data_IF_369115803410
#
_entry.id   IF_369115803410
#
_cell.length_a   1.000
_cell.length_b   1.000
_cell.length_c   1.000
_cell.angle_alpha   90.00
_cell.angle_beta   90.00
_cell.angle_gamma   90.00
#
_symmetry.space_group_name_H-M   'P 1'
#
loop_
_entity.id
_entity.type
_entity.pdbx_description
1 polymer ?
#
# COMPACT_ATOMS: atom_id res chain seq x y z
N UNK A 1 -1.71 8.41 40.53
CA UNK A 1 -1.09 7.31 39.67
C UNK A 1 -1.97 5.92 39.95
N UNK A 2 -2.63 5.75 39.25
CA UNK A 2 -3.64 4.48 39.43
C UNK A 2 -2.30 3.33 38.75
N UNK A 3 -1.56 2.55 40.16
CA UNK A 3 -0.37 1.44 39.26
C UNK A 3 -1.18 0.05 39.71
N UNK A 4 -2.15 -0.22 38.40
CA UNK A 4 -2.27 -1.86 38.63
C UNK A 4 -1.36 -2.55 39.35
N UNK A 5 -0.04 -2.45 39.50
CA UNK A 5 0.88 -3.47 39.77
C UNK A 5 2.27 -3.03 41.03
N UNK A 6 1.71 -2.67 41.94
CA UNK A 6 2.29 -2.35 42.88
C UNK A 6 2.49 -3.05 44.11
N UNK A 7 2.28 -4.09 44.23
CA UNK A 7 1.97 -4.90 45.34
C UNK A 7 3.83 -5.52 46.08
N UNK A 8 5.12 -5.43 45.65
CA UNK A 8 5.74 -6.20 45.76
C UNK A 8 6.87 -5.09 45.80
N UNK A 9 6.83 -3.39 45.63
CA UNK A 9 7.64 -2.30 45.55
C UNK A 9 7.41 -1.47 46.70
N UNK A 10 8.19 -1.10 47.43
CA UNK A 10 8.57 -0.32 48.47
C UNK A 10 8.71 1.12 48.08
N UNK A 11 8.86 1.84 46.86
CA UNK A 11 8.98 3.31 46.85
C UNK A 11 8.53 3.20 45.38
N UNK A 12 7.72 4.29 45.79
CA UNK A 12 7.11 4.75 44.66
C UNK A 12 8.18 5.23 43.15
N UNK A 13 7.62 4.94 41.86
CA UNK A 13 8.24 5.40 40.48
C UNK A 13 8.45 6.44 40.49
N UNK A 14 9.90 6.58 39.76
CA UNK A 14 10.48 7.88 39.62
C UNK A 14 9.86 8.64 38.61
N UNK A 15 9.29 10.21 38.13
CA UNK A 15 8.32 10.12 37.54
C UNK A 15 9.08 10.00 36.21
N UNK A 16 10.46 10.31 35.76
CA UNK A 16 10.71 10.62 34.70
C UNK A 16 11.10 8.93 33.68
N UNK A 17 11.23 7.82 34.99
CA UNK A 17 10.97 5.95 34.71
C UNK A 17 9.38 5.79 33.51
N UNK A 18 8.35 6.78 35.08
CA UNK A 18 6.94 6.76 34.15
C UNK A 18 6.98 6.98 33.25
N UNK A 19 7.37 8.46 33.18
CA UNK A 19 6.90 9.06 31.41
C UNK A 19 7.76 8.14 30.30
N UNK A 20 9.29 7.67 30.24
CA UNK A 20 9.63 6.93 29.58
C UNK A 20 9.27 5.67 29.37
N UNK A 21 8.51 4.84 29.81
CA UNK A 21 7.52 3.85 30.20
C UNK A 21 5.70 3.59 29.74
N UNK A 22 5.41 5.43 29.46
CA UNK A 22 4.14 5.01 29.11
C UNK A 22 3.98 5.11 27.69
N UNK A 23 3.40 4.39 26.94
CA UNK A 23 2.49 4.09 26.33
C UNK A 23 1.43 4.81 25.32
N UNK A 24 0.51 5.56 26.39
CA UNK A 24 -0.94 6.47 26.14
C UNK A 24 -0.77 7.08 25.03
N UNK A 25 0.48 7.69 24.53
CA UNK A 25 0.28 8.69 23.76
C UNK A 25 0.27 8.29 22.33
N UNK A 26 0.58 7.07 21.93
CA UNK A 26 0.64 6.19 20.71
C UNK A 26 -0.30 4.90 20.67
N UNK A 27 -0.55 4.25 21.67
CA UNK A 27 -1.56 3.03 21.86
C UNK A 27 -2.84 3.40 21.31
N UNK A 28 -3.48 4.88 22.09
CA UNK A 28 -4.89 5.28 22.11
C UNK A 28 -5.89 4.99 20.60
N UNK A 29 -4.37 4.56 19.84
CA UNK A 29 -4.98 4.56 18.58
C UNK A 29 -5.55 3.40 18.24
N UNK A 30 -5.69 2.10 18.96
CA UNK A 30 -6.01 0.78 19.06
C UNK A 30 -7.15 0.51 20.28
N UNK A 31 -7.49 2.13 21.04
CA UNK A 31 -8.60 1.85 21.89
C UNK A 31 -9.91 0.92 21.23
N UNK A 32 -10.46 1.17 20.36
CA UNK A 32 -11.25 -0.11 19.62
C UNK A 32 -10.87 -1.34 19.65
N UNK A 33 -9.91 -1.29 19.24
CA UNK A 33 -9.24 -2.98 19.21
C UNK A 33 -9.38 -3.38 20.99
N UNK A 34 -8.50 -2.52 21.65
CA UNK A 34 -8.35 -3.18 23.24
C UNK A 34 -9.82 -3.25 23.80
N UNK A 35 -10.75 -2.93 23.66
CA UNK A 35 -12.28 -2.99 24.04
C UNK A 35 -12.63 -3.87 23.30
N UNK A 36 -12.70 -4.13 22.44
CA UNK A 36 -13.54 -5.31 21.19
C UNK A 36 -12.46 -6.42 21.82
N UNK A 37 -11.27 -6.92 21.83
CA UNK A 37 -10.44 -7.77 22.57
C UNK A 37 -11.24 -8.05 24.24
N UNK A 38 -11.13 -7.15 25.14
CA UNK A 38 -11.72 -7.60 26.11
C UNK A 38 -13.17 -7.95 25.98
N UNK A 39 -14.32 -7.14 25.76
CA UNK A 39 -15.51 -7.92 25.44
C UNK A 39 -15.29 -9.80 24.78
N UNK A 40 -14.45 -9.85 24.21
CA UNK A 40 -14.56 -11.57 23.25
C UNK A 40 -14.11 -12.19 24.67
N UNK A 41 -12.80 -11.78 25.22
CA UNK A 41 -12.50 -12.18 26.36
C UNK A 41 -13.51 -12.69 27.43
N UNK A 42 -14.22 -11.35 28.02
CA UNK A 42 -15.27 -11.61 29.10
C UNK A 42 -16.48 -12.36 28.75
N UNK A 43 -16.77 -12.50 27.13
CA UNK A 43 -17.76 -13.01 26.67
C UNK A 43 -17.13 -15.04 27.16
N UNK A 44 -16.13 -15.07 26.15
CA UNK A 44 -15.90 -16.60 26.81
C UNK A 44 -15.23 -16.92 28.17
N UNK A 45 -14.88 -15.87 29.13
CA UNK A 45 -14.60 -16.45 30.47
C UNK A 45 -16.72 -16.57 31.24
N UNK A 46 -17.24 -15.70 30.88
CA UNK A 46 -18.64 -16.45 31.34
C UNK A 46 -19.34 -17.19 30.32
N UNK A 47 -19.03 -17.59 29.10
CA UNK A 47 -19.40 -19.19 28.63
C UNK A 47 -18.82 -20.12 29.18
N UNK A 48 -17.42 -20.39 29.76
CA UNK A 48 -16.64 -20.90 30.69
C UNK A 48 -17.24 -21.20 32.18
N UNK A 49 -18.23 -20.32 32.38
CA UNK A 49 -18.34 -20.37 33.60
C UNK A 49 -17.60 -19.75 35.32
N UNK A 50 -16.13 -18.90 34.46
CA UNK A 50 -15.18 -17.93 35.49
C UNK A 50 -16.02 -16.76 35.69
N UNK A 51 -16.72 -16.27 35.47
CA UNK A 51 -17.60 -15.23 35.55
C UNK A 51 -19.36 -15.50 35.23
N UNK A 52 -19.90 -15.48 35.84
CA UNK A 52 -21.54 -15.26 35.93
C UNK A 52 -21.89 -14.62 34.49
N UNK A 53 -23.24 -15.64 33.76
CA UNK A 53 -23.64 -14.55 32.53
C UNK A 53 -24.01 -13.33 33.35
N UNK A 54 -24.37 -13.02 34.14
CA UNK A 54 -25.15 -11.59 34.64
C UNK A 54 -23.76 -10.33 34.46
N UNK A 55 -22.27 -11.32 35.56
CA UNK A 55 -21.13 -10.46 35.31
C UNK A 55 -20.96 -9.98 34.17
N UNK A 56 -20.42 -11.20 33.30
CA UNK A 56 -20.18 -10.77 31.93
C UNK A 56 -20.81 -9.94 30.85
N UNK A 57 -22.76 -10.08 30.90
CA UNK A 57 -23.22 -8.69 29.92
C UNK A 57 -22.55 -7.61 30.82
N UNK A 58 -22.44 -7.56 32.27
CA UNK A 58 -22.80 -6.16 32.86
C UNK A 58 -21.51 -5.44 32.54
N UNK A 59 -20.37 -6.11 32.28
CA UNK A 59 -18.97 -5.83 31.81
C UNK A 59 -18.58 -5.26 30.18
N UNK A 60 -19.56 -6.58 29.44
CA UNK A 60 -19.66 -6.21 28.25
C UNK A 60 -20.34 -4.49 27.57
N UNK A 61 -21.46 -4.67 28.35
CA UNK A 61 -22.64 -2.93 28.05
C UNK A 61 -21.30 -1.63 28.85
N UNK A 62 -20.84 -2.04 29.62
CA UNK A 62 -19.83 -1.23 30.55
C UNK A 62 -18.69 -0.67 29.74
N UNK A 63 -18.23 -2.05 28.72
CA UNK A 63 -17.10 -1.75 27.70
C UNK A 63 -17.81 -0.47 26.32
N UNK A 64 -19.16 -1.04 25.75
CA UNK A 64 -19.69 -0.39 25.24
C UNK A 64 -20.15 1.18 25.23
N UNK A 65 -20.44 1.50 26.62
CA UNK A 65 -20.65 2.57 27.12
C UNK A 65 -19.51 3.28 27.31
N UNK A 66 -18.03 2.98 27.66
CA UNK A 66 -16.98 3.23 27.36
C UNK A 66 -16.15 4.02 26.47
N UNK A 67 -16.41 3.09 25.26
CA UNK A 67 -16.39 2.82 23.53
C UNK A 67 -16.85 4.14 23.37
N UNK A 68 -18.51 4.60 23.28
CA UNK A 68 -19.44 5.04 23.34
C UNK A 68 -18.95 6.86 23.31
N UNK A 69 -18.60 6.81 25.03
CA UNK A 69 -18.36 7.92 25.69
C UNK A 69 -17.03 8.61 24.92
N UNK A 70 -15.93 7.49 24.39
CA UNK A 70 -14.64 8.00 23.82
C UNK A 70 -14.85 8.73 22.81
N UNK A 71 -16.25 8.10 21.50
CA UNK A 71 -16.47 7.98 20.58
C UNK A 71 -17.08 9.93 20.25
N UNK A 72 -17.94 9.92 21.35
CA UNK A 72 -18.55 11.08 21.25
C UNK A 72 -17.92 12.25 22.17
N UNK A 73 -16.69 12.18 22.81
CA UNK A 73 -15.73 12.96 23.64
C UNK A 73 -16.38 13.45 24.74
N UNK A 74 -17.09 12.39 25.35
CA UNK A 74 -17.78 12.60 27.00
C UNK A 74 -16.19 11.56 27.78
N UNK A 75 -15.43 11.50 27.54
CA UNK A 75 -14.27 10.82 28.19
C UNK A 75 -13.29 10.97 27.04
N UNK A 76 -12.13 11.49 27.56
CA UNK A 76 -11.03 11.96 26.82
C UNK A 76 -9.58 11.16 27.45
N UNK A 77 -9.21 10.27 26.57
CA UNK A 77 -8.04 9.70 27.13
C UNK A 77 -6.83 10.42 27.29
N UNK A 78 -5.90 10.18 28.67
CA UNK A 78 -5.73 11.45 29.04
C UNK A 78 -4.05 10.87 29.66
N UNK A 79 -3.40 11.57 29.54
CA UNK A 79 -1.43 10.61 29.52
C UNK A 79 -1.66 10.60 31.34
N UNK A 80 -2.71 10.60 31.79
CA UNK A 80 -2.42 10.06 33.93
C UNK A 80 -2.56 8.36 33.89
N UNK A 81 -2.43 7.66 32.86
CA UNK A 81 -2.29 6.33 32.59
C UNK A 81 -1.39 5.89 31.63
N UNK A 82 -0.73 5.20 31.95
CA UNK A 82 0.62 4.60 31.24
C UNK A 82 0.37 4.01 30.40
N UNK A 83 -0.74 3.45 29.90
CA UNK A 83 -1.26 2.72 28.37
C UNK A 83 -2.94 2.80 28.09
N UNK A 84 -3.65 2.58 27.28
CA UNK A 84 -4.59 2.58 26.80
C UNK A 84 -5.97 1.18 27.46
N UNK A 85 -4.88 0.55 27.58
CA UNK A 85 -5.59 -0.81 28.71
C UNK A 85 -5.68 -0.12 29.60
N UNK A 86 -4.84 0.27 30.30
CA UNK A 86 -5.20 0.78 31.88
C UNK A 86 -6.04 1.73 32.09
N UNK A 87 -6.16 2.38 31.25
CA UNK A 87 -7.30 3.53 30.73
C UNK A 87 -8.72 2.86 30.95
N UNK A 88 -8.92 1.59 29.88
CA UNK A 88 -9.89 0.98 29.65
C UNK A 88 -10.40 0.33 31.19
N UNK A 89 -9.19 -0.12 31.73
CA UNK A 89 -9.52 -1.38 32.67
C UNK A 89 -9.81 -0.31 34.09
N UNK A 90 -9.22 1.04 34.27
CA UNK A 90 -9.48 2.28 35.59
C UNK A 90 -11.27 2.71 35.90
N UNK A 91 -11.49 2.71 33.76
CA UNK A 91 -12.92 3.51 33.47
C UNK A 91 -13.99 2.42 34.54
N UNK A 92 -14.06 1.03 33.69
CA UNK A 92 -14.40 0.34 33.88
C UNK A 92 -14.40 -0.33 35.47
N UNK A 93 -13.47 -0.15 36.43
CA UNK A 93 -13.62 -0.54 37.52
C UNK A 93 -14.53 0.43 38.42
N UNK A 94 -13.84 1.87 38.14
CA UNK A 94 -14.54 3.11 38.67
C UNK A 94 -16.27 2.95 38.06
N UNK A 95 -16.97 2.14 37.46
CA UNK A 95 -18.27 2.16 37.12
C UNK A 95 -18.55 0.78 37.62
N UNK A 96 -18.10 -0.57 37.33
CA UNK A 96 -18.33 -1.40 38.86
C UNK A 96 -18.14 -1.92 39.47
N UNK A 97 -17.35 -1.20 39.84
CA UNK A 97 -16.66 -1.82 41.34
C UNK A 97 -15.62 -3.21 40.86
N UNK A 98 -15.94 -3.89 42.32
CA UNK A 98 -15.40 -5.07 42.19
C UNK A 98 -15.65 -5.73 40.82
N UNK A 99 -17.11 -6.26 40.20
CA UNK A 99 -17.03 -6.81 38.78
C UNK A 99 -16.30 -6.26 37.62
N UNK A 100 -15.54 -4.58 37.95
CA UNK A 100 -14.59 -4.45 36.53
C UNK A 100 -13.80 -4.86 36.79
N UNK A 101 -12.70 -5.33 38.06
CA UNK A 101 -11.52 -6.12 38.46
C UNK A 101 -11.72 -7.72 37.42
N UNK A 102 -12.70 -7.82 37.37
CA UNK A 102 -12.24 -9.31 36.83
C UNK A 102 -12.28 -9.59 35.18
N UNK A 103 -12.13 -8.53 34.82
CA UNK A 103 -11.79 -8.79 33.47
C UNK A 103 -10.37 -8.88 33.16
N UNK A 104 -9.65 -8.80 33.57
CA UNK A 104 -8.50 -9.55 34.12
C UNK A 104 -8.00 -10.59 34.20
N UNK A 105 -9.28 -11.66 34.39
CA UNK A 105 -8.77 -12.97 34.97
C UNK A 105 -8.45 -14.18 33.77
N UNK A 106 -7.19 -14.80 34.00
CA UNK A 106 -6.54 -15.62 33.13
C UNK A 106 -6.13 -14.48 31.69
N UNK A 107 -5.81 -13.74 31.65
CA UNK A 107 -4.99 -12.46 30.92
C UNK A 107 -3.94 -12.21 31.64
N UNK A 108 -2.69 -11.65 30.24
CA UNK A 108 -1.55 -10.89 30.72
C UNK A 108 -1.67 -9.63 29.87
N UNK A 109 -0.94 -8.36 30.02
CA UNK A 109 -0.67 -7.56 29.15
C UNK A 109 0.04 -8.17 28.38
N UNK A 110 0.78 -9.17 28.12
CA UNK A 110 1.44 -9.51 26.81
C UNK A 110 0.54 -10.03 25.82
N UNK A 111 -0.86 -10.77 25.79
CA UNK A 111 -1.51 -11.41 25.33
C UNK A 111 -2.71 -10.42 24.42
N UNK A 112 -2.42 -9.51 25.79
CA UNK A 112 -3.49 -8.37 25.24
C UNK A 112 -2.85 -7.76 23.99
N UNK A 113 -2.21 -6.76 24.56
CA UNK A 113 -1.46 -6.13 23.44
C UNK A 113 -1.13 -6.87 22.13
N UNK A 114 -0.61 -8.02 22.17
CA UNK A 114 -0.15 -8.71 20.88
C UNK A 114 -1.33 -9.23 19.99
N UNK A 115 -3.07 -9.26 21.15
CA UNK A 115 -3.61 -9.35 20.32
C UNK A 115 -4.45 -7.41 19.31
N UNK A 116 -4.38 -6.50 20.33
CA UNK A 116 -4.44 -5.47 20.15
C UNK A 116 -3.75 -5.02 18.76
N UNK A 117 -2.71 -5.32 18.56
CA UNK A 117 -2.12 -5.10 17.21
C UNK A 117 -2.14 -5.92 16.13
N UNK A 118 -2.27 -7.14 16.37
CA UNK A 118 -2.87 -7.63 15.14
C UNK A 118 -4.50 -7.35 14.45
N UNK A 119 -5.32 -6.88 15.51
CA UNK A 119 -6.60 -6.53 15.49
C UNK A 119 -6.42 -5.16 14.76
N UNK A 120 -5.55 -4.42 15.05
CA UNK A 120 -5.00 -2.78 14.54
C UNK A 120 -5.10 -3.04 13.28
N UNK A 121 -3.58 -3.64 13.08
CA UNK A 121 -3.10 -4.18 11.81
C UNK A 121 -3.59 -4.83 10.88
N UNK A 122 -4.46 -5.79 11.42
CA UNK A 122 -5.24 -6.40 10.28
C UNK A 122 -6.60 -5.59 9.27
N UNK A 123 -6.98 -4.58 10.34
CA UNK A 123 -7.40 -3.35 9.77
C UNK A 123 -7.54 -2.27 8.82
N UNK A 124 -5.77 -1.77 9.35
CA UNK A 124 -5.18 -1.34 8.43
C UNK A 124 -4.51 -1.87 7.01
N UNK A 125 -4.67 -3.68 6.99
CA UNK A 125 -4.56 -4.28 5.69
C UNK A 125 -5.40 -4.46 4.77
N UNK A 126 -6.15 -3.77 5.24
CA UNK A 126 -7.44 -3.65 4.12
C UNK A 126 -8.09 -2.70 4.43
N UNK A 127 -7.79 -1.51 4.78
CA UNK A 127 -7.61 -0.10 4.36
C UNK A 127 -6.98 0.01 3.20
N UNK A 128 -5.85 -0.56 3.43
CA UNK A 128 -4.53 -0.33 2.33
C UNK A 128 -4.88 -1.21 1.30
N UNK A 129 -5.55 -1.72 1.02
CA UNK A 129 -5.87 -2.80 -0.28
C UNK A 129 -7.23 -2.33 -0.77
N UNK A 130 -7.83 -1.52 -0.10
CA UNK A 130 -9.08 -0.72 -0.53
C UNK A 130 -8.56 0.26 -1.19
N UNK A 131 -7.31 1.19 -0.55
CA UNK A 131 -6.80 2.60 -1.74
C UNK A 131 -6.07 2.10 -2.17
N UNK A 132 -5.78 0.91 -2.46
CA UNK A 132 -5.07 0.29 -3.88
C UNK A 132 -5.92 -0.05 -4.76
N UNK A 133 -7.33 -0.76 -4.57
CA UNK A 133 -8.16 -0.96 -5.48
C UNK A 133 -8.75 0.35 -6.18
N UNK A 134 -8.97 1.46 -5.21
CA UNK A 134 -9.26 2.64 -5.85
C UNK A 134 -8.40 3.41 -6.79
N UNK A 135 -6.82 3.10 -6.40
CA UNK A 135 -5.88 3.72 -7.43
C UNK A 135 -6.16 2.64 -8.84
N UNK A 136 -6.04 1.29 -8.31
CA UNK A 136 -6.11 0.56 -9.88
C UNK A 136 -7.46 0.92 -10.23
N UNK A 137 -8.67 1.46 -10.42
CA UNK A 137 -9.86 1.84 -10.75
C UNK A 137 -9.55 2.89 -11.69
N UNK A 138 -8.86 4.10 -11.27
CA UNK A 138 -8.00 4.97 -11.95
C UNK A 138 -7.00 4.76 -13.00
N UNK A 139 -6.37 3.85 -12.65
CA UNK A 139 -5.69 3.39 -13.72
C UNK A 139 -6.32 2.77 -15.05
N UNK A 140 -7.13 2.07 -14.78
CA UNK A 140 -7.68 1.29 -15.59
C UNK A 140 -8.63 2.18 -16.28
N UNK A 141 -9.69 2.77 -15.92
CA UNK A 141 -10.56 4.53 -17.18
C UNK A 141 -9.51 5.09 -17.75
N UNK A 142 -8.18 5.19 -17.04
CA UNK A 142 -6.81 5.93 -17.74
C UNK A 142 -6.51 5.14 -18.97
N UNK A 143 -6.37 3.84 -18.96
CA UNK A 143 -5.80 2.72 -19.94
C UNK A 143 -7.01 2.75 -20.76
N UNK A 144 -8.59 2.49 -20.44
CA UNK A 144 -9.63 2.81 -21.60
C UNK A 144 -9.25 3.62 -22.57
N UNK A 145 -9.48 4.84 -21.71
CA UNK A 145 -9.96 6.58 -22.30
C UNK A 145 -8.49 6.34 -23.28
N UNK A 146 -7.46 5.59 -23.22
CA UNK A 146 -6.01 6.47 -23.92
C UNK A 146 -5.07 4.93 -25.14
N UNK A 147 -6.22 3.90 -25.32
CA UNK A 147 -6.03 3.04 -26.08
C UNK A 147 -5.22 3.44 -27.57
N UNK A 148 -5.36 4.33 -27.79
CA UNK A 148 -5.00 5.14 -29.23
C UNK A 148 -3.71 6.32 -28.97
N UNK A 149 -3.65 6.69 -27.56
CA UNK A 149 -2.99 8.05 -27.29
C UNK A 149 -1.26 7.20 -27.09
N UNK A 150 -0.66 7.83 -28.64
CA UNK A 150 0.15 7.37 -29.16
C UNK A 150 1.83 8.22 -28.08
N UNK A 151 2.72 7.41 -27.60
CA UNK A 151 3.87 8.31 -26.90
C UNK A 151 4.86 7.55 -27.18
N UNK A 152 6.08 8.30 -26.89
CA UNK A 152 7.33 7.74 -26.72
C UNK A 152 7.77 6.47 -25.59
N UNK A 153 8.38 5.44 -25.36
CA UNK A 153 8.57 4.48 -24.39
C UNK A 153 10.16 5.09 -24.75
N UNK A 154 10.59 4.97 -23.10
CA UNK A 154 11.66 5.02 -22.98
C UNK A 154 12.69 3.95 -22.22
N UNK A 155 14.12 4.15 -22.33
CA UNK A 155 15.22 3.28 -22.12
C UNK A 155 16.37 3.91 -21.61
N UNK A 156 16.93 4.01 -20.54
CA UNK A 156 17.89 4.60 -20.59
C UNK A 156 17.79 6.66 -20.32
N UNK A 157 16.17 6.73 -20.30
CA UNK A 157 15.95 8.39 -20.58
C UNK A 157 15.96 8.61 -21.95
N UNK A 158 16.37 7.68 -22.81
CA UNK A 158 16.72 7.89 -24.15
C UNK A 158 15.10 7.24 -25.09
N UNK A 159 14.38 7.96 -25.84
CA UNK A 159 13.25 7.61 -26.66
C UNK A 159 13.73 6.37 -27.28
N UNK A 160 12.70 5.49 -27.16
CA UNK A 160 13.37 3.84 -27.56
C UNK A 160 12.21 3.70 -29.15
N UNK A 161 10.94 3.12 -28.37
CA UNK A 161 10.34 2.86 -29.50
C UNK A 161 8.55 2.88 -29.29
N UNK A 162 7.69 4.02 -29.83
CA UNK A 162 6.62 3.75 -29.65
C UNK A 162 5.73 2.96 -29.07
N UNK A 163 4.88 3.75 -27.83
CA UNK A 163 4.24 2.67 -26.90
C UNK A 163 2.68 3.86 -26.74
N UNK A 164 1.94 3.34 -26.25
CA UNK A 164 0.76 3.79 -26.16
C UNK A 164 0.76 4.35 -24.47
N UNK A 165 -0.15 5.50 -24.43
CA UNK A 165 -0.37 5.64 -22.74
C UNK A 165 -1.02 4.68 -22.11
N UNK A 166 -1.90 3.87 -22.64
CA UNK A 166 -2.71 2.79 -21.79
C UNK A 166 -1.84 1.72 -21.66
N UNK A 167 -0.63 1.39 -22.30
CA UNK A 167 0.20 0.30 -22.30
C UNK A 167 1.01 0.92 -20.84
N UNK A 168 1.50 1.91 -21.06
CA UNK A 168 2.33 2.56 -19.60
C UNK A 168 1.87 2.71 -18.43
N UNK A 169 0.06 2.72 -18.39
CA UNK A 169 -0.15 3.11 -17.28
C UNK A 169 -0.56 1.65 -16.77
N UNK A 170 -0.63 0.49 -17.83
CA UNK A 170 -0.87 -0.76 -17.54
C UNK A 170 0.58 -1.63 -16.80
N UNK A 171 1.45 -0.90 -16.85
CA UNK A 171 2.40 -1.42 -16.17
C UNK A 171 2.40 -1.44 -14.80
N UNK A 172 1.76 0.16 -14.57
CA UNK A 172 1.88 0.39 -12.76
C UNK A 172 0.55 -0.36 -12.74
N UNK A 173 -0.55 -0.68 -13.19
CA UNK A 173 -1.72 -1.73 -12.89
C UNK A 173 -1.13 -2.69 -12.37
N UNK A 174 -0.35 -3.46 -12.86
CA UNK A 174 0.51 -4.83 -12.75
C UNK A 174 0.66 -4.75 -11.35
N UNK A 175 2.22 -3.31 -11.08
CA UNK A 175 2.72 -3.06 -9.65
C UNK A 175 2.03 -3.21 -8.80
N UNK A 176 1.15 -2.24 -8.83
CA UNK A 176 -0.38 -2.24 -7.71
C UNK A 176 -1.26 -3.45 -7.32
N UNK A 177 -1.41 -4.28 -8.93
CA UNK A 177 -2.04 -5.27 -8.17
C UNK A 177 -1.58 -6.48 -7.48
N UNK A 178 -0.30 -6.68 -7.79
CA UNK A 178 0.98 -7.62 -6.90
C UNK A 178 0.55 -6.78 -5.63
N UNK A 179 0.98 -5.97 -5.36
CA UNK A 179 0.59 -5.31 -3.75
C UNK A 179 -0.37 -5.47 -3.29
N UNK A 180 -1.79 -5.32 -4.50
CA UNK A 180 -2.91 -5.86 -3.55
C UNK A 180 -3.00 -7.71 -3.37
N UNK A 181 -2.15 -8.24 -4.05
CA UNK A 181 -1.89 -9.36 -3.62
C UNK A 181 -1.29 -10.12 -2.19
N UNK A 182 -0.14 -9.07 -2.12
CA UNK A 182 0.89 -8.82 -0.74
C UNK A 182 -0.03 -8.57 0.55
N UNK A 183 -1.11 -7.53 0.32
CA UNK A 183 -2.30 -7.74 1.12
C UNK A 183 -2.72 -8.54 1.77
N UNK A 184 -3.82 -9.82 0.60
CA UNK A 184 -4.33 -10.71 0.84
C UNK A 184 -3.17 -12.01 1.91
N UNK A 185 -2.13 -12.34 1.40
CA UNK A 185 -0.86 -12.50 1.46
C UNK A 185 -0.63 -12.83 3.19
N UNK A 186 -0.71 -11.60 3.50
CA UNK A 186 0.06 -11.06 5.07
C UNK A 186 -1.52 -10.95 5.80
N UNK A 187 -2.64 -10.65 5.22
CA UNK A 187 -4.32 -11.14 5.76
C UNK A 187 -3.83 -12.84 6.58
N UNK A 188 -3.59 -13.76 5.54
CA UNK A 188 -3.52 -14.85 5.33
C UNK A 188 -2.95 -15.26 6.81
N UNK A 189 -1.70 -15.00 6.28
CA UNK A 189 -0.66 -15.40 7.68
C UNK A 189 -0.86 -15.28 8.94
N UNK A 190 -1.66 -13.60 9.37
CA UNK A 190 -2.10 -12.90 10.45
C UNK A 190 -3.11 -13.45 11.36
N UNK A 191 -3.83 -13.88 10.42
CA UNK A 191 -5.58 -14.08 11.32
C UNK A 191 -5.40 -15.19 11.96
N UNK A 192 -4.71 -15.31 13.09
CA UNK A 192 -4.56 -15.98 14.47
C UNK A 192 -4.70 -15.50 15.29
N UNK A 193 -5.66 -15.87 16.38
CA UNK A 193 -5.76 -14.97 17.88
C UNK A 193 -4.56 -15.29 18.80
N UNK A 194 -4.04 -14.68 19.47
CA UNK A 194 -2.91 -14.72 20.12
C UNK A 194 -3.65 -14.78 21.73
N UNK A 195 -4.83 -14.32 21.86
CA UNK A 195 -5.51 -14.00 23.31
C UNK A 195 -5.54 -15.33 24.24
N UNK A 196 -5.04 -15.85 24.89
CA UNK A 196 -5.32 -16.73 26.18
C UNK A 196 -3.91 -17.15 25.93
N UNK A 197 -2.84 -16.73 25.61
CA UNK A 197 -1.79 -17.18 25.96
C UNK A 197 -1.03 -16.90 26.56
N UNK A 198 -1.32 -15.88 27.71
CA UNK A 198 -1.28 -15.68 28.62
C UNK A 198 0.11 -14.88 28.68
N UNK A 199 0.87 -14.59 29.77
CA UNK A 199 2.30 -14.02 29.62
C UNK A 199 3.35 -15.00 28.72
N UNK A 200 2.99 -15.76 28.31
CA UNK A 200 4.01 -17.21 27.39
C UNK A 200 3.75 -18.66 27.36
N UNK A 201 3.08 -18.57 28.78
CA UNK A 201 2.90 -20.39 28.85
C UNK A 201 1.37 -20.65 28.98
N UNK A 202 0.53 -19.91 28.65
CA UNK A 202 -1.35 -19.64 28.86
C UNK A 202 -1.29 -19.64 30.20
N UNK A 203 -2.60 -20.06 30.51
CA UNK A 203 -2.79 -20.18 32.11
C UNK A 203 -3.56 -21.45 32.61
N UNK A 204 -3.78 -21.72 34.13
CA UNK A 204 -4.26 -22.57 34.72
C UNK A 204 -5.83 -22.45 34.99
N UNK A 205 -6.76 -21.39 33.89
CA UNK A 205 -8.20 -21.31 33.88
C UNK A 205 -8.36 -21.86 32.39
N UNK A 206 -9.80 -22.40 32.27
CA UNK A 206 -10.11 -23.37 31.28
C UNK A 206 -10.54 -22.67 30.20
N UNK A 207 -9.78 -21.67 29.58
CA UNK A 207 -10.26 -20.91 28.62
C UNK A 207 -10.56 -21.51 27.43
N UNK A 208 -11.51 -20.91 26.93
CA UNK A 208 -11.98 -21.38 25.27
C UNK A 208 -11.40 -20.82 24.16
N UNK A 209 -10.14 -20.73 23.95
CA UNK A 209 -9.09 -20.12 23.25
C UNK A 209 -9.58 -20.21 21.50
N UNK A 210 -10.70 -21.13 21.00
CA UNK A 210 -11.29 -21.28 19.91
C UNK A 210 -12.40 -19.97 19.82
N UNK A 211 -13.49 -20.14 21.07
CA UNK A 211 -14.36 -19.67 20.93
C UNK A 211 -14.04 -17.81 21.16
N UNK A 212 -13.07 -17.49 21.42
CA UNK A 212 -12.37 -16.16 21.49
C UNK A 212 -11.79 -15.70 20.10
N UNK A 213 -11.41 -16.91 19.67
CA UNK A 213 -11.03 -16.46 17.96
C UNK A 213 -11.90 -16.06 16.89
N UNK A 214 -13.15 -17.30 17.48
CA UNK A 214 -14.29 -17.18 16.60
C UNK A 214 -15.19 -15.21 16.51
N UNK A 215 -14.98 -14.96 17.84
CA UNK A 215 -15.90 -14.09 18.20
C UNK A 215 -15.30 -12.89 17.74
N UNK A 216 -14.01 -13.11 17.60
CA UNK A 216 -12.93 -12.05 16.97
C UNK A 216 -12.64 -11.65 15.35
N UNK A 217 -13.33 -12.77 14.43
CA UNK A 217 -13.20 -13.27 13.20
C UNK A 217 -11.72 -13.80 12.55
N UNK A 218 -10.95 -14.53 13.43
CA UNK A 218 -9.95 -15.45 13.48
C UNK A 218 -9.97 -16.88 12.75
N UNK A 219 -8.99 -17.29 12.24
CA UNK A 219 -9.36 -18.10 11.75
C UNK A 219 -9.43 -19.50 12.30
N UNK A 220 -8.54 -19.26 13.89
CA UNK A 220 -8.18 -20.01 15.40
C UNK A 220 -7.36 -19.35 16.05
N UNK A 221 -6.83 -20.30 17.02
CA UNK A 221 -5.97 -19.51 18.27
C UNK A 221 -4.42 -19.35 17.77
N UNK A 222 -3.34 -19.10 18.02
CA UNK A 222 -2.24 -19.23 17.38
C UNK A 222 -1.71 -20.56 18.47
N UNK A 223 -0.96 -21.73 17.69
CA UNK A 223 -0.67 -22.92 18.48
C UNK A 223 0.43 -23.05 18.85
N UNK A 224 1.03 -22.37 19.59
CA UNK A 224 2.25 -21.89 20.49
C UNK A 224 1.74 -20.45 21.25
N UNK A 225 2.08 -20.46 22.62
CA UNK A 225 1.75 -19.69 23.39
C UNK A 225 2.78 -18.31 23.81
N UNK A 226 4.03 -19.17 23.57
CA UNK A 226 5.23 -18.27 23.44
C UNK A 226 5.25 -17.43 21.70
N UNK A 227 4.89 -18.06 20.83
CA UNK A 227 4.81 -17.10 19.59
C UNK A 227 3.78 -16.18 19.75
N UNK A 228 2.62 -16.85 20.07
CA UNK A 228 1.48 -16.00 20.01
C UNK A 228 1.69 -14.47 20.77
N UNK A 229 3.07 -14.07 21.91
CA UNK A 229 2.67 -13.09 22.55
C UNK A 229 4.16 -12.31 21.90
N UNK A 230 5.09 -13.17 21.24
CA UNK A 230 6.40 -12.78 20.59
C UNK A 230 6.93 -12.01 19.71
N UNK A 231 5.49 -12.91 18.58
CA UNK A 231 5.57 -12.88 17.09
C UNK A 231 4.81 -11.31 16.40
N UNK A 232 5.81 -10.65 15.47
CA UNK A 232 5.86 -9.66 15.12
C UNK A 232 5.82 -9.61 13.59
N UNK A 233 6.19 -10.91 12.95
CA UNK A 233 6.54 -11.42 11.46
C UNK A 233 5.49 -10.46 10.70
N UNK A 234 3.61 -11.02 10.93
CA UNK A 234 3.07 -10.27 9.94
C UNK A 234 3.68 -8.26 10.03
N UNK A 235 3.97 -7.73 10.92
CA UNK A 235 3.70 -6.86 11.28
C UNK A 235 4.92 -6.17 10.61
N UNK A 236 6.36 -6.92 10.16
CA UNK A 236 7.27 -6.84 9.30
C UNK A 236 7.05 -7.27 7.45
N UNK A 237 6.11 -8.24 7.42
CA UNK A 237 5.70 -8.14 6.26
C UNK A 237 4.76 -7.43 6.22
N UNK A 238 3.95 -6.23 6.84
CA UNK A 238 3.39 -5.34 6.29
C UNK A 238 4.33 -4.00 5.70
N UNK A 239 4.70 -3.90 6.97
CA UNK A 239 5.81 -2.87 6.67
C UNK A 239 6.93 -2.77 5.03
N UNK A 240 7.04 -4.45 5.10
CA UNK A 240 7.75 -4.47 3.96
C UNK A 240 7.01 -4.10 2.22
N UNK A 241 5.36 -4.67 2.53
CA UNK A 241 5.12 -4.54 1.71
C UNK A 241 4.44 -3.28 1.17
N UNK A 242 4.54 -2.28 2.30
CA UNK A 242 4.36 -0.73 2.44
C UNK A 242 5.33 -0.13 1.88
N UNK A 243 6.61 -0.44 1.73
CA UNK A 243 8.26 0.05 1.31
C UNK A 243 7.63 -0.51 0.15
N UNK A 244 7.32 -1.78 -0.72
CA UNK A 244 7.34 -2.03 -1.77
C UNK A 244 6.16 -1.23 -2.86
N UNK A 245 4.75 -0.76 -1.84
CA UNK A 245 3.76 0.63 -2.50
C UNK A 245 4.46 1.49 -2.45
N UNK A 246 5.24 2.29 -1.90
CA UNK A 246 5.96 3.62 -1.57
C UNK A 246 7.38 3.63 -2.49
N UNK A 247 7.77 2.59 -3.18
CA UNK A 247 8.95 2.59 -4.53
C UNK A 247 8.12 2.43 -5.74
N UNK A 248 7.03 2.03 -5.23
CA UNK A 248 6.28 1.82 -6.86
C UNK A 248 5.68 3.20 -6.85
N UNK A 249 5.19 4.05 -6.04
CA UNK A 249 4.87 5.64 -5.96
C UNK A 249 5.90 6.51 -5.73
N UNK A 250 7.15 5.93 -5.60
CA UNK A 250 8.07 6.82 -6.21
C UNK A 250 8.69 6.81 -7.38
N UNK A 251 8.55 5.69 -8.01
CA UNK A 251 8.88 5.48 -9.69
C UNK A 251 7.93 6.21 -10.62
N UNK A 252 6.82 5.95 -10.46
CA UNK A 252 5.56 6.81 -10.88
C UNK A 252 5.29 8.31 -10.74
N UNK A 253 5.56 8.34 -9.21
CA UNK A 253 6.19 9.90 -9.28
C UNK A 253 7.40 10.55 -9.80
N UNK A 254 8.79 10.13 -9.80
CA UNK A 254 9.50 10.30 -10.39
C UNK A 254 8.93 10.69 -12.17
N UNK A 255 8.07 9.47 -12.96
CA UNK A 255 8.03 9.97 -14.02
C UNK A 255 6.79 11.11 -14.49
N UNK A 256 5.78 11.73 -13.87
CA UNK A 256 4.93 12.48 -13.57
C UNK A 256 5.75 13.88 -12.97
N UNK A 257 6.77 13.75 -11.94
CA UNK A 257 7.73 15.10 -11.97
C UNK A 257 8.65 15.48 -13.60
N UNK A 258 9.06 14.25 -14.05
CA UNK A 258 9.59 14.70 -15.61
C UNK A 258 8.42 15.25 -16.78
N UNK A 259 7.33 14.59 -16.65
CA UNK A 259 6.37 14.86 -17.92
C UNK A 259 5.83 15.96 -17.71
N UNK A 260 5.81 16.46 -16.35
CA UNK A 260 4.87 18.19 -16.15
C UNK A 260 6.08 18.84 -15.75
N UNK A 261 7.30 18.95 -16.82
CA UNK A 261 8.16 19.51 -16.60
C UNK A 261 8.13 20.67 -17.89
N UNK A 262 8.49 21.27 -18.06
CA UNK A 262 8.72 22.12 -19.20
C UNK A 262 9.26 21.82 -20.38
N UNK A 263 9.94 21.16 -20.31
CA UNK A 263 10.72 20.23 -21.72
C UNK A 263 10.27 19.26 -22.12
N UNK A 264 9.17 18.46 -21.35
CA UNK A 264 8.38 17.38 -21.65
C UNK A 264 6.97 17.72 -21.75
N UNK A 265 6.56 18.38 -20.65
CA UNK A 265 5.02 18.72 -21.23
C UNK A 265 3.55 17.97 -21.74
N UNK A 266 4.11 17.01 -20.98
CA UNK A 266 3.09 15.42 -21.73
C UNK A 266 2.24 15.76 -20.59
N UNK A 267 2.26 15.71 -19.00
CA UNK A 267 0.97 15.70 -18.54
C UNK A 267 0.79 17.22 -17.89
N UNK A 268 -0.29 17.69 -17.37
CA UNK A 268 -0.90 18.75 -16.54
C UNK A 268 -1.18 18.69 -15.19
N UNK A 269 -1.09 18.46 -14.08
CA UNK A 269 -0.97 18.52 -12.80
C UNK A 269 -2.58 19.85 -12.63
N UNK A 270 -3.31 19.14 -11.73
CA UNK A 270 -4.72 19.78 -11.55
C UNK A 270 -4.11 20.96 -10.66
N UNK A 271 -4.65 22.33 -10.38
CA UNK A 271 -4.52 23.23 -9.53
C UNK A 271 -4.98 22.82 -8.06
N UNK A 272 -5.37 21.79 -8.02
CA UNK A 272 -6.00 21.61 -6.88
C UNK A 272 -5.21 20.54 -6.05
N UNK A 273 -3.87 19.65 -7.07
CA UNK A 273 -2.80 19.03 -6.48
C UNK A 273 -1.58 19.35 -6.90
N UNK A 274 -1.19 21.05 -7.07
CA UNK A 274 -0.07 21.56 -6.99
C UNK A 274 -0.11 22.83 -6.55
N UNK A 275 0.91 23.30 -6.05
CA UNK A 275 1.06 24.95 -5.35
C UNK A 275 2.31 26.01 -6.74
N UNK A 276 1.75 26.59 -6.43
CA UNK A 276 2.40 28.36 -7.08
C UNK A 276 3.84 28.47 -6.10
N UNK A 277 4.29 29.68 -6.40
CA UNK A 277 5.60 30.46 -6.24
C UNK A 277 5.13 31.78 -5.49
N UNK A 278 5.54 32.02 -4.27
CA UNK A 278 5.44 33.47 -3.87
C UNK A 278 6.00 34.83 -4.78
N UNK A 279 7.03 34.41 -5.67
CA UNK A 279 7.86 35.07 -6.18
C UNK A 279 7.44 35.09 -8.00
N UNK A 280 7.16 33.74 -8.28
CA UNK A 280 6.96 33.78 -9.98
C UNK A 280 5.69 33.19 -10.09
N UNK A 281 4.94 33.98 -10.55
CA UNK A 281 3.67 33.87 -10.53
C UNK A 281 3.07 32.70 -11.80
N UNK A 282 3.81 32.64 -12.76
CA UNK A 282 3.88 31.80 -13.79
C UNK A 282 3.97 30.53 -13.14
N UNK A 283 4.69 29.40 -11.84
CA UNK A 283 5.36 28.55 -11.53
C UNK A 283 4.48 27.82 -11.08
N UNK A 284 4.26 26.61 -11.75
CA UNK A 284 3.58 25.29 -11.18
C UNK A 284 4.24 24.09 -10.41
N UNK A 285 4.29 23.76 -9.06
CA UNK A 285 5.06 22.71 -9.12
C UNK A 285 4.27 20.86 -8.43
N UNK A 286 5.34 20.44 -8.74
CA UNK A 286 4.70 18.93 -8.83
C UNK A 286 4.61 18.75 -7.45
N UNK A 287 3.95 19.22 -5.94
CA UNK A 287 4.53 18.71 -5.17
C UNK A 287 4.02 18.12 -4.48
N UNK A 288 3.39 17.32 -4.74
CA UNK A 288 2.09 15.99 -4.38
C UNK A 288 3.23 14.88 -4.61
N UNK A 289 3.32 14.78 -5.99
CA UNK A 289 4.64 13.63 -6.29
C UNK A 289 5.68 13.89 -5.71
N UNK A 290 6.17 14.92 -5.54
CA UNK A 290 7.50 15.49 -5.13
C UNK A 290 7.51 14.71 -3.83
N UNK A 291 6.30 15.16 -2.82
CA UNK A 291 6.22 14.52 -1.54
C UNK A 291 6.42 13.13 -1.49
N UNK A 292 5.64 12.47 -2.39
CA UNK A 292 5.15 11.31 -2.04
C UNK A 292 6.58 10.31 -2.69
N UNK A 293 7.12 11.06 -3.26
CA UNK A 293 8.54 10.24 -3.77
C UNK A 293 9.49 10.15 -2.36
N UNK A 294 9.49 11.77 -1.67
CA UNK A 294 10.69 12.11 -0.60
C UNK A 294 10.02 11.21 0.59
N UNK A 295 9.03 10.78 0.85
CA UNK A 295 7.89 10.04 2.27
C UNK A 295 8.48 8.64 2.09
N UNK A 296 9.09 8.03 0.89
CA UNK A 296 9.50 6.82 0.55
C UNK A 296 10.97 6.32 1.70
N UNK A 297 11.64 7.63 2.03
CA UNK A 297 12.38 6.83 2.76
C UNK A 297 12.20 6.67 4.37
N UNK A 298 11.17 7.22 4.27
CA UNK A 298 10.89 7.28 6.18
C UNK A 298 9.86 6.05 6.57
N UNK A 299 8.96 5.65 5.08
CA UNK A 299 8.82 4.05 5.31
C UNK A 299 9.77 3.11 5.56
N UNK A 300 10.66 3.27 4.47
CA UNK A 300 12.02 2.33 4.66
C UNK A 300 12.97 2.91 5.45
N UNK A 301 12.69 3.78 6.79
CA UNK A 301 13.27 3.63 7.64
C UNK A 301 12.33 3.02 8.67
N UNK A 302 11.44 2.88 8.89
CA UNK A 302 10.15 2.43 9.88
C UNK A 302 10.70 0.68 9.49
N UNK A 303 10.84 0.28 8.59
CA UNK A 303 10.86 -1.77 7.97
C UNK A 303 12.27 -1.41 8.44
N UNK A 304 13.36 -0.76 8.55
CA UNK A 304 14.64 -1.19 8.98
C UNK A 304 14.77 -1.18 10.82
N UNK A 305 14.15 -0.45 11.31
CA UNK A 305 13.79 0.04 12.69
C UNK A 305 13.34 -1.01 13.25
N UNK A 306 11.92 -1.57 12.60
CA UNK A 306 11.39 -2.86 13.72
C UNK A 306 12.31 -3.93 13.31
N UNK A 307 12.73 -4.09 11.80
CA UNK A 307 13.90 -5.78 12.03
C UNK A 307 14.69 -5.67 12.68
N UNK A 308 15.62 -4.33 13.10
CA UNK A 308 16.84 -4.00 13.98
C UNK A 308 16.22 -4.27 15.88
N UNK A 309 14.92 -4.04 15.82
CA UNK A 309 14.27 -4.01 17.21
C UNK A 309 14.20 -5.47 17.27
N UNK A 310 13.91 -6.41 16.53
CA UNK A 310 13.42 -7.92 16.43
C UNK A 310 14.68 -8.71 16.22
N UNK A 311 15.68 -8.40 15.73
CA UNK A 311 16.78 -9.08 15.15
C UNK A 311 17.59 -9.95 16.48
N UNK A 312 17.57 -9.25 18.16
CA UNK A 312 18.20 -10.03 18.98
C UNK A 312 17.56 -10.23 20.20
N UNK A 313 16.45 -10.01 20.15
CA UNK A 313 15.76 -10.24 21.81
C UNK A 313 15.15 -11.84 21.66
N UNK A 314 15.43 -12.13 22.94
CA UNK A 314 14.69 -13.52 23.29
C UNK A 314 12.91 -13.56 22.71
N UNK A 315 12.90 -14.72 22.70
CA UNK A 315 11.70 -15.29 23.29
C UNK A 315 10.55 -14.25 24.06
N UNK A 316 9.14 -14.45 23.91
CA UNK A 316 8.26 -13.72 24.79
C UNK A 316 8.34 -12.92 24.48
N UNK A 317 8.21 -12.25 25.60
CA UNK A 317 7.75 -10.34 25.21
C UNK A 317 9.07 -9.48 26.02
N UNK A 318 9.62 -8.90 25.17
CA UNK A 318 10.77 -7.46 25.64
C UNK A 318 10.31 -6.19 25.80
N UNK A 319 10.51 -5.90 26.47
CA UNK A 319 9.90 -4.44 26.41
C UNK A 319 10.68 -3.00 25.28
N UNK A 320 11.60 -3.73 24.83
CA UNK A 320 12.16 -3.55 23.28
C UNK A 320 10.43 -3.98 21.84
N UNK A 321 9.70 -4.33 22.12
CA UNK A 321 9.04 -4.65 21.52
C UNK A 321 7.54 -3.48 21.50
N UNK A 322 7.62 -3.10 22.78
CA UNK A 322 6.94 -1.60 22.71
C UNK A 322 7.41 -0.45 21.60
N UNK A 323 8.78 -0.67 20.86
CA UNK A 323 9.33 0.04 19.78
C UNK A 323 8.45 -0.40 18.63
N UNK A 324 7.61 -1.31 18.30
CA UNK A 324 6.77 -2.13 16.96
C UNK A 324 5.50 -0.87 16.88
N UNK A 325 5.02 0.23 17.15
CA UNK A 325 4.21 1.04 17.48
C UNK A 325 4.38 2.21 16.76
N UNK A 326 5.34 2.91 17.55
CA UNK A 326 5.33 4.67 17.14
C UNK A 326 5.69 4.66 15.07
N UNK A 327 7.06 3.95 14.93
CA UNK A 327 6.94 3.82 13.79
C UNK A 327 6.23 3.01 12.61
N UNK A 328 5.17 2.49 12.97
CA UNK A 328 4.74 0.92 12.26
C UNK A 328 3.03 1.96 12.12
N UNK A 329 2.88 2.85 13.27
CA UNK A 329 1.81 3.43 12.77
C UNK A 329 1.74 4.67 12.29
N UNK A 330 2.90 5.56 12.04
CA UNK A 330 3.70 6.58 11.53
C UNK A 330 3.47 5.75 9.98
N UNK A 331 4.33 4.86 9.84
CA UNK A 331 4.38 4.23 8.41
C UNK A 331 3.04 4.06 7.68
N UNK A 332 2.17 3.28 8.29
CA UNK A 332 0.83 3.03 8.05
C UNK A 332 -0.14 4.66 7.44
N UNK A 333 -0.20 5.33 8.33
CA UNK A 333 -0.46 6.73 8.20
C UNK A 333 -0.30 7.15 6.97
N UNK A 334 1.48 7.18 6.96
CA UNK A 334 2.17 7.93 5.45
C UNK A 334 1.79 6.96 4.34
N UNK A 335 2.05 5.78 4.25
CA UNK A 335 1.51 5.14 3.02
C UNK A 335 0.31 5.18 2.44
N UNK A 336 -0.64 5.16 3.34
CA UNK A 336 -2.21 5.49 3.28
C UNK A 336 -2.94 6.84 2.83
N UNK A 337 -1.98 8.21 3.27
CA UNK A 337 -2.18 9.45 3.23
C UNK A 337 -1.05 9.31 1.66
N UNK A 338 -0.25 8.73 1.04
CA UNK A 338 0.18 8.96 0.29
C UNK A 338 -0.55 8.34 -0.73
N UNK A 339 -1.28 7.11 -1.26
CA UNK A 339 -1.76 6.41 -2.34
C UNK A 339 -3.30 7.17 -2.27
N UNK A 340 -3.80 7.76 -1.03
CA UNK A 340 -4.96 8.22 -0.76
C UNK A 340 -4.62 9.83 -2.12
N UNK A 341 -3.80 10.52 -1.81
CA UNK A 341 -3.12 11.91 -2.51
C UNK A 341 -2.92 11.42 -3.99
N UNK A 342 -2.46 10.21 -3.95
CA UNK A 342 -1.62 10.09 -5.44
C UNK A 342 -2.98 9.80 -6.32
N UNK A 343 -3.87 8.74 -6.03
CA UNK A 343 -4.84 8.54 -6.84
C UNK A 343 -5.49 9.78 -7.07
N UNK A 344 -6.10 10.65 -6.09
CA UNK A 344 -7.00 11.83 -6.38
C UNK A 344 -6.11 12.82 -7.39
N UNK A 345 -4.58 13.24 -7.73
CA UNK A 345 -3.73 13.75 -8.63
C UNK A 345 -3.61 13.04 -9.88
N UNK A 346 -4.11 11.63 -9.96
CA UNK A 346 -3.77 10.57 -11.41
C UNK A 346 -5.24 10.75 -11.67
N UNK A 347 -6.28 10.68 -11.08
CA UNK A 347 -7.66 11.37 -11.41
C UNK A 347 -7.77 12.30 -12.03
N UNK A 348 -7.24 13.18 -11.90
CA UNK A 348 -7.44 14.83 -12.27
C UNK A 348 -6.47 14.97 -13.28
N UNK A 349 -5.76 14.31 -13.55
CA UNK A 349 -4.51 15.06 -14.59
C UNK A 349 -4.73 14.74 -16.08
N UNK A 350 -4.52 15.51 -16.53
CA UNK A 350 -4.28 16.26 -17.77
C UNK A 350 -3.10 15.74 -18.55
N UNK A 351 -3.73 14.79 -20.02
CA UNK A 351 -2.55 14.39 -20.48
C UNK A 351 -2.48 15.04 -21.96
N UNK A 352 -1.16 15.21 -22.13
CA UNK A 352 -1.02 16.60 -23.53
C UNK A 352 -0.65 15.74 -25.07
N UNK A 353 -1.99 14.87 -25.41
CA UNK A 353 -2.15 13.55 -26.54
C UNK A 353 -1.06 13.98 -27.53
N UNK A 354 -1.14 14.90 -28.10
CA UNK A 354 -0.44 16.12 -29.14
C UNK A 354 0.94 16.14 -28.50
N UNK A 355 1.36 16.91 -27.99
CA UNK A 355 2.62 16.61 -27.63
C UNK A 355 3.01 14.98 -27.48
N UNK A 356 3.08 14.60 -26.81
CA UNK A 356 2.91 13.16 -26.74
C UNK A 356 3.13 12.24 -28.00
N UNK A 357 2.42 12.46 -29.11
CA UNK A 357 2.34 12.00 -30.43
C UNK A 357 3.35 12.80 -31.11
N UNK A 358 3.67 14.30 -30.78
CA UNK A 358 4.64 14.87 -31.79
C UNK A 358 6.11 14.06 -31.11
N UNK A 359 6.10 14.15 -29.68
CA UNK A 359 7.80 13.59 -28.95
C UNK A 359 7.55 11.88 -29.43
N UNK A 360 7.18 10.99 -30.14
CA UNK A 360 7.01 10.05 -30.73
C UNK A 360 7.89 10.30 -31.87
N UNK A 361 7.27 11.52 -32.78
CA UNK A 361 7.67 11.38 -33.99
C UNK A 361 8.96 11.47 -34.53
N UNK A 362 9.81 11.85 -33.39
CA UNK A 362 10.90 12.55 -33.20
C UNK A 362 11.85 11.58 -32.33
N UNK A 363 13.08 11.54 -33.11
CA UNK A 363 13.90 10.82 -32.01
C UNK A 363 14.04 8.95 -32.74
N UNK A 364 14.01 9.16 -33.67
CA UNK A 364 13.66 7.74 -34.77
C UNK A 364 12.96 6.65 -33.86
N UNK A 365 11.96 6.53 -33.35
CA UNK A 365 11.17 5.25 -32.60
C UNK A 365 10.80 4.21 -33.50
N UNK A 366 10.68 5.00 -34.72
CA UNK A 366 9.99 3.81 -35.50
C UNK A 366 11.24 2.97 -36.68
N UNK A 367 12.59 3.25 -36.20
CA UNK A 367 14.00 2.73 -36.63
C UNK A 367 13.79 1.18 -36.88
N UNK A 368 12.88 0.27 -35.48
CA UNK A 368 13.29 -0.88 -36.07
C UNK A 368 12.20 -1.33 -36.69
N UNK A 369 11.56 -1.15 -36.35
CA UNK A 369 10.40 -0.92 -37.65
C UNK A 369 10.66 -1.03 -39.22
N UNK A 370 11.24 0.30 -39.45
CA UNK A 370 11.48 0.51 -40.59
C UNK A 370 12.77 -1.36 -40.78
N UNK A 371 13.65 -1.31 -39.99
CA UNK A 371 14.80 -2.87 -40.01
C UNK A 371 13.87 -3.73 -40.18
N UNK A 372 12.92 -4.13 -39.73
CA UNK A 372 12.13 -5.26 -39.63
C UNK A 372 11.12 -5.44 -40.64
N UNK A 373 10.57 -3.94 -41.65
CA UNK A 373 10.12 -4.05 -43.24
C UNK A 373 11.09 -4.16 -44.01
N UNK A 374 12.43 -4.16 -43.62
CA UNK A 374 13.87 -4.75 -44.87
C UNK A 374 14.16 -6.57 -44.42
N UNK A 375 13.90 -7.17 -43.40
CA UNK A 375 13.89 -8.16 -43.06
C UNK A 375 12.82 -9.09 -43.78
N UNK A 376 11.12 -8.39 -43.48
CA UNK A 376 10.63 -8.94 -44.57
C UNK A 376 10.22 -9.16 -45.94
N UNK A 377 11.32 -8.18 -46.56
CA UNK A 377 11.66 -8.31 -47.70
C UNK A 377 12.78 -8.95 -48.00
N UNK A 378 13.32 -10.05 -47.67
CA UNK A 378 14.25 -10.70 -47.81
C UNK A 378 15.55 -10.06 -47.01
N UNK A 379 15.92 -9.30 -46.35
CA UNK A 379 17.06 -8.49 -46.02
C UNK A 379 17.46 -9.11 -44.86
N UNK A 380 18.71 -9.88 -44.60
CA UNK A 380 19.17 -10.27 -43.19
C UNK A 380 19.34 -9.16 -42.76
N UNK A 381 19.22 -9.89 -41.54
CA UNK A 381 18.56 -8.54 -39.81
C UNK A 381 19.76 -7.83 -39.94
N UNK A 382 20.93 -8.37 -39.51
CA UNK A 382 22.16 -7.51 -39.44
C UNK A 382 22.79 -6.44 -40.80
N UNK A 383 21.80 -6.76 -41.78
CA UNK A 383 22.01 -6.41 -43.08
C UNK A 383 20.88 -4.78 -42.80
N UNK A 384 20.12 -5.59 -42.65
CA UNK A 384 18.95 -4.39 -42.52
C UNK A 384 19.01 -3.22 -41.49
N UNK A 385 19.54 -4.15 -40.03
CA UNK A 385 20.04 -3.34 -38.81
C UNK A 385 20.80 -2.02 -39.11
N UNK A 386 22.17 -2.45 -40.27
CA UNK A 386 23.53 -1.58 -40.77
C UNK A 386 22.67 -0.95 -41.86
N UNK A 387 21.88 -0.85 -42.49
CA UNK A 387 21.27 0.35 -43.32
C UNK A 387 20.38 1.31 -42.70
N UNK A 388 19.53 0.71 -41.85
CA UNK A 388 18.85 1.74 -40.88
C UNK A 388 19.73 2.42 -40.30
N UNK A 389 21.17 2.11 -39.56
CA UNK A 389 21.73 2.77 -38.94
C UNK A 389 22.45 3.96 -39.75
N UNK A 390 22.73 3.49 -41.27
CA UNK A 390 23.54 4.76 -42.07
C UNK A 390 22.21 5.80 -42.69
N UNK A 391 20.74 5.29 -42.54
CA UNK A 391 19.53 6.19 -42.75
C UNK A 391 19.59 7.20 -41.34
N UNK A 392 19.20 6.62 -40.40
CA UNK A 392 19.79 7.43 -39.42
C UNK A 392 20.60 8.45 -39.26
N UNK A 393 21.98 7.92 -39.38
CA UNK A 393 23.08 8.79 -39.34
C UNK A 393 22.86 10.42 -40.61
N UNK A 394 22.40 9.49 -41.86
CA UNK A 394 21.89 10.84 -42.58
C UNK A 394 20.61 11.96 -42.51
N UNK A 395 19.98 11.13 -41.65
CA UNK A 395 18.49 11.71 -41.30
C UNK A 395 18.89 12.96 -39.93
N UNK A 396 19.87 12.40 -39.67
CA UNK A 396 20.57 13.72 -38.58
C UNK A 396 20.80 14.74 -38.97
N UNK A 397 22.34 14.25 -39.72
CA UNK A 397 22.90 15.22 -40.67
C UNK A 397 22.09 16.55 -41.31
N UNK A 398 20.87 15.89 -42.07
CA UNK A 398 19.86 16.58 -42.57
C UNK A 398 18.80 17.28 -41.79
N UNK A 399 18.75 16.79 -40.58
CA UNK A 399 17.73 17.54 -39.25
C UNK A 399 16.10 16.94 -39.60
N UNK A 400 15.90 15.86 -40.61
CA UNK A 400 14.68 15.40 -40.60
C UNK A 400 14.30 13.70 -40.17
N UNK A 401 13.35 13.41 -40.31
CA UNK A 401 12.53 12.15 -39.28
C UNK A 401 12.84 11.31 -40.84
N UNK A 402 12.75 9.87 -40.33
CA UNK A 402 12.68 9.20 -41.62
C UNK A 402 11.92 9.01 -42.50
N UNK A 403 10.61 9.43 -42.07
CA UNK A 403 9.07 9.64 -42.48
C UNK A 403 9.10 10.78 -44.11
N UNK A 404 10.30 11.67 -43.36
CA UNK A 404 10.29 12.76 -44.14
C UNK A 404 11.37 12.14 -45.80
N UNK A 405 11.80 11.41 -45.79
CA UNK A 405 12.83 11.18 -46.95
C UNK A 405 11.69 10.74 -48.29
N UNK A 406 12.37 11.07 -48.89
CA UNK A 406 11.97 10.38 -50.70
C UNK A 406 12.16 9.16 -50.39
N UNK A 407 11.11 8.53 -51.15
CA UNK A 407 11.28 6.73 -51.84
C UNK A 407 13.16 7.06 -52.45
N UNK A 408 13.05 7.60 -53.55
CA UNK A 408 14.51 7.75 -54.25
C UNK A 408 15.67 7.83 -52.99
N UNK A 409 15.67 8.76 -52.15
CA UNK A 409 16.70 9.03 -51.45
C UNK A 409 16.81 7.55 -50.67
N UNK A 410 15.70 6.85 -49.68
CA UNK A 410 15.79 5.29 -49.54
C UNK A 410 16.33 4.31 -50.21
N UNK A 411 15.70 4.44 -51.64
CA UNK A 411 16.44 3.55 -52.65
C UNK A 411 17.97 4.19 -52.76
N UNK A 412 18.37 4.72 -52.59
CA UNK A 412 20.33 4.97 -52.05
C UNK A 412 20.58 4.02 -51.24
N UNK A 413 19.86 3.94 -50.31
CA UNK A 413 20.53 2.74 -48.76
C UNK A 413 20.02 1.04 -49.20
N UNK A 414 18.87 1.06 -49.92
CA UNK A 414 18.51 -0.53 -50.53
C UNK A 414 17.82 -0.27 -51.58
N UNK A 415 17.77 -0.63 -52.77
CA UNK A 415 16.83 -1.43 -53.86
C UNK A 415 15.42 -1.43 -53.26
N UNK A 416 15.45 -2.35 -52.14
CA UNK A 416 14.13 -2.86 -51.84
C UNK A 416 13.11 -2.41 -51.16
N UNK A 417 13.89 -0.89 -50.77
CA UNK A 417 12.38 -0.07 -50.29
C UNK A 417 11.37 0.31 -51.28
N UNK A 418 10.16 -0.25 -51.33
CA UNK A 418 9.01 0.67 -52.05
C UNK A 418 7.76 1.49 -50.96
N UNK A 419 7.04 2.28 -52.08
CA UNK A 419 5.77 3.16 -51.69
C UNK A 419 5.04 2.65 -50.01
N UNK A 420 5.05 1.33 -49.93
CA UNK A 420 4.63 0.62 -48.28
C UNK A 420 5.46 0.86 -47.27
N UNK A 421 6.97 1.43 -47.77
CA UNK A 421 7.30 1.76 -46.29
C UNK A 421 7.09 2.92 -45.03
N UNK A 422 5.94 3.95 -45.94
CA UNK A 422 5.54 5.11 -45.27
C UNK A 422 4.37 4.70 -44.16
N UNK A 423 3.67 3.26 -44.59
CA UNK A 423 2.60 2.84 -43.94
C UNK A 423 3.18 2.00 -42.77
N UNK A 424 4.17 1.58 -43.49
CA UNK A 424 4.80 0.52 -42.35
C UNK A 424 5.74 0.66 -41.27
N UNK A 425 6.07 2.32 -41.23
CA UNK A 425 6.99 2.81 -40.33
C UNK A 425 5.90 3.79 -39.64
N UNK A 426 4.47 4.09 -40.27
CA UNK A 426 3.88 5.28 -39.71
C UNK A 426 3.79 4.70 -38.14
N UNK A 427 3.42 5.83 -37.41
CA UNK A 427 3.41 5.54 -35.68
C UNK A 427 2.00 4.45 -35.19
N UNK A 428 1.49 4.94 -35.60
CA UNK A 428 0.07 3.75 -35.81
C UNK A 428 0.05 2.36 -36.27
N UNK A 429 0.64 2.23 -37.26
CA UNK A 429 1.03 0.40 -37.82
C UNK A 429 2.45 0.40 -36.49
N UNK A 430 3.68 1.01 -36.22
CA UNK A 430 4.53 0.75 -35.31
C UNK A 430 3.71 0.07 -34.27
N UNK A 431 2.56 0.95 -33.38
CA UNK A 431 2.38 0.31 -32.33
C UNK A 431 1.06 -0.90 -32.70
N UNK A 432 0.34 -0.73 -33.39
CA UNK A 432 -0.49 -1.70 -33.72
C UNK A 432 -0.17 -3.23 -34.12
N UNK A 433 0.72 -2.68 -35.11
CA UNK A 433 1.44 -4.29 -35.27
C UNK A 433 2.01 -5.58 -34.21
N UNK A 434 2.08 -4.71 -33.03
CA UNK A 434 2.32 -5.41 -31.48
C UNK A 434 1.73 -6.00 -31.14
N UNK A 435 1.09 -7.33 -31.55
CA UNK A 435 -0.05 -8.11 -31.15
C UNK A 435 0.29 -9.19 -30.04
N UNK A 436 1.70 -9.39 -29.23
CA UNK A 436 2.11 -10.25 -28.59
C UNK A 436 1.12 -9.99 -27.26
N UNK A 437 0.82 -11.26 -26.28
CA UNK A 437 0.62 -10.35 -25.21
C UNK A 437 1.38 -9.54 -24.40
N UNK A 438 0.52 -8.61 -23.90
CA UNK A 438 1.52 -7.28 -22.75
C UNK A 438 2.22 -6.59 -24.03
N UNK A 439 1.60 -6.90 -25.20
CA UNK A 439 2.09 -5.52 -26.40
C UNK A 439 1.30 -3.96 -26.37
N UNK A 440 1.63 -3.02 -26.86
CA UNK A 440 0.85 -1.87 -26.53
C UNK A 440 -0.37 -1.79 -28.32
N UNK A 441 -0.44 -3.04 -29.08
CA UNK A 441 -1.30 -2.77 -29.97
C UNK A 441 -2.90 -3.01 -29.35
N UNK A 442 -3.92 -2.30 -30.22
CA UNK A 442 -4.75 -2.26 -29.56
C UNK A 442 -5.55 -3.26 -29.22
N UNK A 443 -5.79 -4.58 -30.24
CA UNK A 443 -5.98 -5.45 -29.39
C UNK A 443 -5.70 -6.61 -28.90
N UNK A 444 -4.43 -6.25 -28.44
CA UNK A 444 -3.30 -6.75 -26.89
C UNK A 444 -4.01 -5.94 -25.82
N UNK A 445 -4.41 -4.73 -26.15
CA UNK A 445 -4.19 -3.89 -24.92
C UNK A 445 -6.00 -4.35 -24.59
N UNK A 446 -6.75 -4.30 -25.24
CA UNK A 446 -8.23 -4.66 -25.25
C UNK A 446 -8.38 -5.91 -24.34
N UNK A 447 -7.49 -7.06 -24.45
CA UNK A 447 -7.69 -8.11 -24.12
C UNK A 447 -7.02 -7.29 -22.14
N UNK A 448 -5.95 -7.13 -22.43
CA UNK A 448 -5.45 -6.98 -20.78
C UNK A 448 -6.51 -5.90 -20.38
N UNK A 449 -7.25 -5.03 -20.91
CA UNK A 449 -8.18 -4.12 -20.43
C UNK A 449 -9.54 -5.10 -19.67
N UNK A 450 -10.30 -5.89 -20.51
CA UNK A 450 -10.65 -6.87 -20.07
C UNK A 450 -10.73 -8.46 -18.77
N UNK A 451 -9.35 -8.40 -19.04
CA UNK A 451 -8.82 -8.80 -17.78
C UNK A 451 -8.66 -8.16 -16.77
N UNK A 452 -8.13 -7.09 -16.75
CA UNK A 452 -8.17 -6.31 -15.38
C UNK A 452 -9.78 -5.66 -14.75
N UNK A 453 -10.64 -5.71 -16.05
CA UNK A 453 -11.81 -5.45 -15.84
C UNK A 453 -12.47 -6.30 -14.85
N UNK A 454 -11.91 -7.76 -15.25
CA UNK A 454 -12.74 -8.98 -14.30
C UNK A 454 -12.04 -9.17 -12.54
N UNK A 455 -10.73 -8.84 -13.11
CA UNK A 455 -10.17 -8.55 -11.33
C UNK A 455 -10.75 -7.74 -11.21
N UNK A 456 -11.29 -6.47 -11.35
CA UNK A 456 -11.82 -5.51 -10.32
C UNK A 456 -12.86 -5.57 -9.72
N UNK A 457 -13.88 -6.53 -10.62
CA UNK A 457 -15.19 -6.74 -10.19
C UNK A 457 -15.09 -7.94 -8.90
N UNK A 458 -14.18 -8.86 -8.75
CA UNK A 458 -14.22 -9.57 -7.82
C UNK A 458 -13.13 -9.07 -6.65
N UNK A 459 -13.75 -8.84 -5.21
CA UNK A 459 -12.82 -8.76 -4.29
C UNK A 459 -12.71 -9.24 -3.11
N UNK A 460 -11.38 -9.77 -2.89
CA UNK A 460 -10.94 -11.09 -1.92
C UNK A 460 -11.94 -10.91 -0.38
N UNK A 461 -11.80 -9.34 -0.01
CA UNK A 461 -12.61 -8.75 1.13
C UNK A 461 -13.69 -8.92 1.05
N UNK A 462 -14.91 -9.46 0.06
CA UNK A 462 -16.26 -9.58 0.17
C UNK A 462 -16.65 -10.92 0.86
N UNK A 463 -15.51 -12.10 0.78
CA UNK A 463 -15.51 -12.83 1.94
C UNK A 463 -15.28 -13.10 3.60
N UNK A 464 -14.92 -11.66 4.23
CA UNK A 464 -14.10 -11.21 5.24
C UNK A 464 -15.46 -10.93 6.16
N UNK A 465 -15.92 -10.89 7.51
CA UNK A 465 -16.72 -10.70 8.29
C UNK A 465 -15.35 -10.25 9.51
N UNK A 466 -15.11 -9.05 9.91
CA UNK A 466 -14.73 -8.59 11.34
C UNK A 466 -15.67 -8.13 11.71
N UNK A 467 -15.91 -8.62 13.00
CA UNK A 467 -16.73 -8.30 13.98
C UNK A 467 -16.82 -6.84 14.69
N UNK A 468 -17.52 -5.94 14.64
CA UNK A 468 -17.49 -4.99 15.50
C UNK A 468 -17.83 -4.64 16.93
N UNK A 469 -18.54 -6.07 17.11
CA UNK A 469 -19.27 -6.00 18.52
C UNK A 469 -18.91 -7.60 18.84
N UNK A 470 -19.27 -7.60 20.11
CA UNK A 470 -19.30 -9.21 20.32
C UNK A 470 -21.22 -9.02 20.83
N UNK A 471 -21.48 -10.17 20.36
CA UNK A 471 -22.84 -10.25 20.85
C UNK A 471 -22.69 -11.91 21.54
N UNK A 472 -23.45 -11.99 22.74
CA UNK A 472 -23.44 -12.96 23.78
C UNK A 472 -24.67 -14.38 22.49
#
# INVERSE_FOLDING_TARGET
MAQLWGGRFTKETDQLVYNFNASISFDQKFYKQDILGSMAHVAMLGKQGILTREESKKIIACLKEIQEDVENGKLEITSEYEDIHSFVEANLIDRLGDAGKKLHTGRSRNDQVALDMRLYTRQQVLETDQLLKELLKVLHRIMKENTQTIMPGFTHLQKAQPITLAHHMGAYFEMFKRDRSRMHDIYERMNYCPLGSGALAGTTYPLDREYSAELLGFYGPTLNSMDGVSDRDYLIEYLSAMATIMMHLSRFSEEIIIWNSNEYKFVEIDDAYSTGSSIMPQKKNPDIAELVRGKTGRVYGALMSLLTTMKGIPLAYNKDMQEDKELSFDAMDTTKGCIALFTGMLDTLKFNKDVMRKSANHGFTNATDAADYLVNHGVPFRDAHGIIGRIVLYCLDKQIPIDDMSLEELKTFSPVFEEDIYDAISMETCVNKRLTVGAPGEEAMKKVIAENEAYLAIDWQDEITIPQDVQE
#
